data_IF_279454758311
#
_entry.id   IF_279454758311
#
_cell.length_a   1.000
_cell.length_b   1.000
_cell.length_c   1.000
_cell.angle_alpha   90.00
_cell.angle_beta   90.00
_cell.angle_gamma   90.00
#
_symmetry.space_group_name_H-M   'P 1'
#
loop_
_entity.id
_entity.type
_entity.pdbx_description
1 polymer ?
#
# COMPACT_ATOMS: atom_id res chain seq x y z
N UNK A 1 -8.17 -0.54 9.53
CA UNK A 1 -6.86 0.52 9.61
C UNK A 1 -6.68 1.26 8.27
N UNK A 2 -6.38 2.66 8.28
CA UNK A 2 -6.08 3.57 7.47
C UNK A 2 -4.83 3.70 6.88
N UNK A 3 -4.58 3.76 5.30
CA UNK A 3 -2.89 3.80 4.70
C UNK A 3 -3.21 5.21 4.05
N UNK A 4 -2.24 5.79 3.73
CA UNK A 4 -1.98 6.64 2.89
C UNK A 4 -0.46 6.16 1.82
N UNK A 5 -0.71 6.52 0.76
CA UNK A 5 0.46 5.96 0.11
C UNK A 5 0.89 7.38 -0.66
N UNK A 6 2.30 8.00 -0.37
CA UNK A 6 2.11 8.98 -1.53
C UNK A 6 3.51 8.18 -2.45
N UNK A 7 2.75 8.78 -3.57
CA UNK A 7 3.76 8.63 -4.79
C UNK A 7 4.58 9.99 -4.47
N UNK A 8 6.33 9.63 -4.72
CA UNK A 8 7.52 10.12 -4.85
C UNK A 8 6.97 11.10 -6.19
N UNK A 9 7.87 12.80 -5.76
CA UNK A 9 7.99 13.79 -7.20
C UNK A 9 6.72 14.00 -8.03
N UNK A 10 6.74 14.56 -8.94
CA UNK A 10 5.15 14.79 -9.65
C UNK A 10 5.46 16.26 -9.82
N UNK A 11 4.48 16.92 -10.23
CA UNK A 11 4.64 17.85 -10.57
C UNK A 11 5.22 19.20 -11.15
N UNK A 12 6.16 18.54 -12.33
CA UNK A 12 6.75 19.05 -13.24
C UNK A 12 8.36 18.01 -12.79
N UNK A 13 8.26 17.56 -12.00
CA UNK A 13 9.46 16.73 -10.98
C UNK A 13 9.38 15.33 -11.43
N UNK A 14 10.51 14.85 -12.42
CA UNK A 14 9.79 13.34 -12.50
C UNK A 14 10.88 12.72 -11.92
N UNK A 15 12.10 12.95 -10.87
CA UNK A 15 12.67 12.29 -10.05
C UNK A 15 14.08 11.96 -10.37
N UNK A 16 14.90 10.58 -10.36
CA UNK A 16 15.80 9.72 -11.20
C UNK A 16 15.01 9.33 -12.48
N UNK A 17 16.08 9.71 -13.18
CA UNK A 17 16.17 8.68 -14.30
C UNK A 17 16.92 7.89 -14.89
N UNK A 18 16.44 6.27 -15.06
CA UNK A 18 17.92 5.84 -15.51
C UNK A 18 17.10 4.59 -16.10
N UNK A 19 18.25 3.75 -16.81
CA UNK A 19 17.63 2.31 -17.41
C UNK A 19 16.48 2.79 -18.51
N UNK A 20 15.77 3.98 -18.83
CA UNK A 20 14.88 4.82 -19.90
C UNK A 20 13.78 4.70 -18.66
N UNK A 21 13.81 4.70 -17.25
CA UNK A 21 12.95 5.05 -16.77
C UNK A 21 12.52 6.31 -16.01
N UNK A 22 11.70 6.83 -15.55
CA UNK A 22 11.46 8.36 -14.71
C UNK A 22 10.77 7.57 -13.24
N UNK A 23 11.58 7.99 -12.28
CA UNK A 23 11.24 7.23 -11.31
C UNK A 23 9.57 8.03 -10.65
N UNK A 24 9.23 9.28 -11.35
CA UNK A 24 7.75 9.26 -10.71
C UNK A 24 7.13 8.82 -11.49
N UNK A 25 7.17 7.67 -12.68
CA UNK A 25 6.13 7.25 -13.20
C UNK A 25 6.27 5.97 -12.55
N UNK A 26 7.44 5.64 -12.04
CA UNK A 26 7.19 4.19 -11.24
C UNK A 26 6.81 4.42 -9.78
N UNK A 27 6.72 5.35 -9.14
CA UNK A 27 6.18 5.36 -8.09
C UNK A 27 4.81 5.68 -8.15
N UNK A 28 4.17 6.24 -9.43
CA UNK A 28 2.83 5.97 -9.03
C UNK A 28 2.10 4.62 -9.80
N UNK A 29 3.26 4.01 -10.92
CA UNK A 29 2.41 2.34 -10.83
C UNK A 29 2.54 1.71 -9.41
N UNK A 30 3.31 2.21 -8.35
CA UNK A 30 3.92 1.02 -7.45
C UNK A 30 2.64 1.38 -6.54
N UNK A 31 2.19 2.76 -6.29
CA UNK A 31 1.19 2.83 -5.23
C UNK A 31 -0.30 2.43 -6.05
N UNK A 32 -0.56 2.59 -7.17
CA UNK A 32 -1.72 1.59 -7.42
C UNK A 32 -1.92 0.34 -7.55
N UNK A 33 -0.65 -0.23 -8.13
CA UNK A 33 -0.84 -1.71 -7.73
C UNK A 33 -1.10 -1.96 -6.07
N UNK A 34 0.19 -1.44 -5.03
CA UNK A 34 -0.13 -1.72 -3.86
C UNK A 34 -1.36 -1.50 -3.34
N UNK A 35 -2.00 -0.52 -3.56
CA UNK A 35 -3.63 -0.28 -2.97
C UNK A 35 -4.42 -1.42 -4.13
N UNK A 36 -3.96 -2.03 -4.64
CA UNK A 36 -5.15 -3.28 -5.38
C UNK A 36 -4.74 -4.31 -4.65
N UNK A 37 -3.84 -4.80 -4.55
CA UNK A 37 -2.97 -5.80 -3.20
C UNK A 37 -3.16 -5.58 -2.10
N UNK A 38 -3.92 -4.66 -1.15
CA UNK A 38 -3.85 -3.92 -0.12
C UNK A 38 -5.36 -4.11 0.07
N UNK A 39 -6.41 -3.98 -0.99
CA UNK A 39 -7.70 -3.75 -1.10
C UNK A 39 -8.40 -5.24 -0.26
N UNK A 40 -9.10 -5.09 0.88
CA UNK A 40 -9.73 -6.36 1.33
C UNK A 40 -8.80 -6.35 2.73
N UNK A 41 -7.53 -5.59 2.73
CA UNK A 41 -7.22 -5.62 4.04
C UNK A 41 -7.17 -4.49 5.19
N UNK A 42 -6.78 -3.49 4.33
CA UNK A 42 -6.70 -2.27 4.24
C UNK A 42 -7.76 -0.61 4.07
N UNK A 43 -8.33 0.17 4.48
CA UNK A 43 -8.84 1.00 4.00
C UNK A 43 -7.86 2.67 2.83
N UNK A 44 -7.23 1.76 1.53
CA UNK A 44 -6.02 2.62 1.38
C UNK A 44 -6.08 3.65 0.15
N UNK A 45 -5.86 5.01 0.46
CA UNK A 45 -5.74 6.27 -0.13
C UNK A 45 -4.52 5.97 -0.59
N UNK A 46 -4.84 6.55 -2.02
CA UNK A 46 -2.97 7.38 -2.83
C UNK A 46 -4.11 9.23 -2.65
N UNK A 47 -2.60 9.55 -2.00
CA UNK A 47 -2.46 11.32 -2.07
C UNK A 47 -2.56 11.29 -3.16
N UNK A 48 -3.02 12.54 -3.86
CA UNK A 48 -2.99 13.12 -4.97
C UNK A 48 -1.61 13.29 -5.96
N UNK A 49 -1.66 12.37 -6.91
CA UNK A 49 -0.23 12.36 -8.07
C UNK A 49 -0.05 13.35 -8.79
N UNK A 50 -0.81 14.38 -8.79
CA UNK A 50 -0.33 15.84 -9.71
C UNK A 50 0.25 16.17 -8.64
N UNK A 51 0.60 16.21 -7.44
CA UNK A 51 1.50 17.11 -6.79
C UNK A 51 2.96 16.09 -6.14
N UNK A 52 3.75 17.14 -6.55
CA UNK A 52 5.20 16.76 -5.37
C UNK A 52 4.85 17.40 -3.70
N UNK A 53 4.52 15.92 -3.33
CA UNK A 53 4.36 16.46 -1.77
C UNK A 53 5.28 16.87 -1.38
N UNK A 54 6.68 16.46 -1.33
CA UNK A 54 7.65 17.75 -0.97
C UNK A 54 7.80 19.02 -0.92
N UNK A 55 7.26 19.16 -2.67
CA UNK A 55 7.66 20.85 -2.65
C UNK A 55 6.18 21.53 -2.00
N UNK A 56 5.07 20.19 -2.09
CA UNK A 56 3.63 20.96 -1.81
C UNK A 56 4.00 21.57 -0.16
N UNK A 57 4.20 20.45 0.86
CA UNK A 57 4.22 20.49 2.00
C UNK A 57 5.37 21.34 2.77
N UNK A 58 7.09 21.14 1.81
CA UNK A 58 8.04 21.76 2.62
C UNK A 58 8.30 22.65 1.97
N UNK A 59 8.71 22.90 0.16
CA UNK A 59 8.51 24.65 -0.19
C UNK A 59 7.26 25.59 -0.30
N UNK A 60 6.11 25.22 -0.21
CA UNK A 60 5.08 26.02 -0.54
C UNK A 60 4.41 26.17 0.95
N UNK A 61 4.67 25.53 1.56
CA UNK A 61 4.35 25.30 3.02
C UNK A 61 3.12 25.15 3.18
N UNK A 62 2.01 24.68 2.14
CA UNK A 62 0.65 24.10 2.51
C UNK A 62 0.35 22.99 3.47
N UNK A 63 -0.91 22.94 4.23
CA UNK A 63 -1.18 22.19 5.31
C UNK A 63 -2.09 20.97 4.60
N UNK A 64 -1.63 19.96 5.06
CA UNK A 64 -2.24 18.50 5.05
C UNK A 64 -2.52 17.84 6.08
N UNK A 65 -3.99 17.60 6.91
CA UNK A 65 -4.03 16.76 7.96
C UNK A 65 -3.83 15.57 7.69
N UNK A 66 -3.01 14.87 8.37
CA UNK A 66 -2.61 13.62 7.92
C UNK A 66 -3.29 12.70 9.34
N UNK A 67 -3.57 13.18 10.54
CA UNK A 67 -3.90 12.71 11.63
C UNK A 67 -5.33 11.32 11.07
N UNK A 68 -5.68 11.51 9.94
CA UNK A 68 -7.08 10.71 9.86
C UNK A 68 -6.33 9.26 9.52
N UNK A 69 -5.18 8.86 9.27
CA UNK A 69 -4.51 7.80 9.08
C UNK A 69 -3.61 7.51 9.66
N UNK A 70 -3.48 6.14 9.98
CA UNK A 70 -2.95 4.93 10.46
C UNK A 70 -1.24 5.25 10.29
N UNK A 71 -0.96 4.72 9.44
CA UNK A 71 0.19 4.71 8.19
C UNK A 71 0.28 5.42 7.26
N UNK A 72 1.49 6.19 6.73
CA UNK A 72 2.41 6.90 5.47
C UNK A 72 3.02 5.98 5.13
N UNK A 73 3.14 5.68 3.75
CA UNK A 73 4.30 5.05 3.14
C UNK A 73 4.29 6.48 2.04
N UNK A 74 5.75 6.65 1.80
CA UNK A 74 6.26 7.55 0.80
C UNK A 74 6.89 6.09 -0.18
N UNK A 75 6.86 6.38 -1.29
CA UNK A 75 7.56 5.46 -2.37
C UNK A 75 8.30 6.64 -3.15
N UNK A 76 9.67 5.78 -3.21
CA UNK A 76 10.46 5.97 -4.60
C UNK A 76 11.49 4.66 -4.78
N UNK A 77 12.33 5.35 -5.87
CA UNK A 77 13.26 4.78 -6.56
C UNK A 77 14.35 4.84 -6.03
N UNK A 78 15.78 4.66 -5.48
CA UNK A 78 16.68 5.51 -5.53
C UNK A 78 17.84 5.57 -6.52
N UNK A 79 18.93 6.10 -6.58
CA UNK A 79 19.60 6.46 -7.68
C UNK A 79 21.03 6.43 -6.78
N UNK A 80 22.19 6.78 -7.38
CA UNK A 80 23.48 6.91 -7.54
C UNK A 80 23.95 6.96 -8.72
N UNK A 81 24.65 7.64 -8.41
CA UNK A 81 26.03 8.36 -9.53
C UNK A 81 26.32 7.40 -10.24
N UNK A 82 27.06 6.26 -9.37
CA UNK A 82 27.52 4.89 -10.09
C UNK A 82 26.56 3.78 -10.62
N UNK A 83 26.51 2.96 -11.16
CA UNK A 83 25.50 1.71 -10.94
C UNK A 83 26.18 0.79 -10.07
N UNK A 84 26.50 0.81 -9.21
CA UNK A 84 27.10 0.08 -8.27
C UNK A 84 26.40 -0.56 -6.85
N UNK A 85 25.83 0.43 -7.06
CA UNK A 85 24.62 0.65 -5.74
C UNK A 85 23.37 -0.06 -6.00
N UNK A 86 22.55 -1.21 -5.31
CA UNK A 86 21.86 -1.93 -5.68
C UNK A 86 20.74 -2.42 -4.36
N UNK A 87 19.75 -2.98 -4.44
CA UNK A 87 18.79 -3.70 -3.82
C UNK A 87 17.65 -2.38 -2.80
N UNK A 88 17.14 -2.94 -1.96
CA UNK A 88 15.94 -2.06 -1.00
C UNK A 88 16.30 -1.49 0.30
N UNK A 89 15.56 -0.34 0.40
CA UNK A 89 15.43 -0.03 2.20
C UNK A 89 14.61 1.03 2.21
N UNK A 90 14.43 0.77 3.58
CA UNK A 90 13.28 1.77 4.02
C UNK A 90 13.79 3.10 4.89
N UNK A 91 13.25 3.89 4.62
CA UNK A 91 14.11 5.29 5.92
C UNK A 91 12.56 5.22 6.99
N UNK A 92 12.84 5.39 8.22
CA UNK A 92 12.06 5.87 9.00
C UNK A 92 12.59 6.91 9.91
N UNK A 93 11.47 8.03 10.55
CA UNK A 93 12.40 9.06 11.27
C UNK A 93 12.88 8.99 12.47
N UNK A 94 13.75 9.58 12.99
CA UNK A 94 14.75 9.09 14.09
C UNK A 94 13.95 9.05 15.16
N UNK A 95 12.48 9.77 15.27
CA UNK A 95 11.71 9.53 16.90
C UNK A 95 10.82 8.54 16.51
N UNK A 96 10.68 7.28 15.50
CA UNK A 96 9.88 6.29 15.60
C UNK A 96 10.42 5.54 16.70
N UNK A 97 8.93 5.05 17.11
CA UNK A 97 9.52 3.82 18.65
C UNK A 97 9.83 2.30 17.53
N UNK A 98 9.71 2.22 16.48
CA UNK A 98 9.23 0.54 15.99
C UNK A 98 9.18 0.54 14.83
N UNK A 99 9.91 -0.54 14.41
CA UNK A 99 10.16 -0.33 13.27
C UNK A 99 9.62 -2.00 12.31
N UNK A 100 8.89 -2.74 13.07
CA UNK A 100 8.70 -3.95 12.72
C UNK A 100 7.98 -4.48 11.26
N UNK A 101 6.97 -3.33 10.59
CA UNK A 101 6.70 -3.02 9.73
C UNK A 101 7.49 -2.93 8.42
N UNK A 102 8.87 -1.92 8.78
CA UNK A 102 9.40 -2.02 7.89
C UNK A 102 10.05 -2.63 7.34
N UNK A 103 10.72 -3.52 8.51
CA UNK A 103 11.90 -4.66 8.71
C UNK A 103 10.89 -5.77 7.81
N UNK A 104 9.75 -6.24 8.08
CA UNK A 104 9.22 -6.98 7.22
C UNK A 104 8.77 -6.55 5.78
N UNK A 105 8.64 -5.83 5.31
CA UNK A 105 8.08 -5.07 3.99
C UNK A 105 9.60 -5.20 3.46
N UNK A 106 10.53 -5.05 3.94
CA UNK A 106 12.49 -4.87 3.11
C UNK A 106 12.86 -6.46 3.33
N UNK A 107 12.63 -7.40 3.85
CA UNK A 107 12.69 -8.55 4.28
C UNK A 107 11.98 -9.46 3.09
N UNK A 108 11.09 -9.09 2.68
CA UNK A 108 10.14 -9.90 1.68
C UNK A 108 10.14 -9.62 0.52
N UNK A 109 10.68 -7.79 0.32
CA UNK A 109 11.41 -7.64 -1.14
C UNK A 109 12.62 -8.46 -1.24
N UNK A 110 13.07 -8.06 -0.19
CA UNK A 110 14.58 -9.02 -0.61
C UNK A 110 14.62 -10.79 -0.69
N UNK A 111 13.78 -11.25 -0.43
CA UNK A 111 13.39 -12.59 -0.56
C UNK A 111 13.41 -12.78 -2.16
N UNK A 112 12.81 -11.96 -2.76
CA UNK A 112 13.04 -11.95 -4.24
C UNK A 112 13.96 -11.87 -5.01
N UNK A 113 14.59 -11.57 -4.54
CA UNK A 113 16.22 -11.35 -4.93
C UNK A 113 17.01 -9.99 -5.20
N UNK A 114 16.64 -8.82 -4.19
CA UNK A 114 16.64 -7.73 -4.02
C UNK A 114 17.87 -7.50 -3.03
N UNK A 115 19.03 -7.21 -2.89
CA UNK A 115 19.75 -6.26 -1.54
C UNK A 115 19.50 -6.21 -0.63
N UNK A 116 18.77 -6.59 0.70
CA UNK A 116 18.63 -6.32 1.56
C UNK A 116 19.54 -5.25 2.70
N UNK A 117 19.18 -4.23 2.10
CA UNK A 117 20.01 -2.65 3.04
C UNK A 117 19.33 -2.23 3.99
N UNK A 118 18.34 -2.58 4.73
CA UNK A 118 17.69 -2.43 6.10
C UNK A 118 16.58 -1.42 6.16
N UNK A 119 16.45 -1.20 7.08
CA UNK A 119 15.86 -0.28 8.02
C UNK A 119 16.76 0.89 8.33
N UNK A 120 16.39 2.07 7.94
CA UNK A 120 17.48 3.19 8.46
C UNK A 120 16.41 4.25 8.85
N UNK A 121 17.13 5.27 9.93
CA UNK A 121 16.89 6.27 10.47
C UNK A 121 17.45 7.54 9.92
N UNK A 122 16.61 8.23 9.39
CA UNK A 122 16.67 10.00 8.53
C UNK A 122 15.58 10.63 8.77
N UNK A 123 15.06 11.81 8.73
CA UNK A 123 13.92 12.39 8.77
C UNK A 123 14.05 13.15 7.22
N UNK A 124 14.05 12.66 6.29
CA UNK A 124 13.32 13.10 5.38
C UNK A 124 12.06 14.04 5.31
N UNK A 125 12.07 14.97 4.60
CA UNK A 125 10.90 15.98 4.79
C UNK A 125 9.43 15.32 5.45
N UNK A 126 8.84 14.99 4.17
CA UNK A 126 7.40 14.55 4.13
C UNK A 126 7.24 13.64 5.21
N UNK A 127 7.90 12.50 5.78
CA UNK A 127 7.83 11.81 6.43
C UNK A 127 8.13 12.15 7.76
N UNK A 128 8.66 13.00 8.10
CA UNK A 128 9.23 13.81 9.35
C UNK A 128 7.84 14.94 9.94
N UNK A 129 7.62 15.55 8.55
CA UNK A 129 5.91 16.37 8.84
C UNK A 129 4.68 15.38 9.31
N UNK A 130 4.99 14.16 8.80
CA UNK A 130 3.86 13.54 8.51
C UNK A 130 3.64 13.08 10.47
N UNK A 131 5.22 12.63 11.16
CA UNK A 131 5.36 12.33 12.44
C UNK A 131 5.51 13.31 13.11
N UNK A 132 5.02 14.20 12.87
CA UNK A 132 4.85 15.48 13.92
C UNK A 132 3.83 15.67 14.17
N UNK A 133 2.96 15.26 13.57
CA UNK A 133 1.34 15.10 13.11
C UNK A 133 0.71 13.76 14.54
N UNK A 134 2.03 13.09 14.96
CA UNK A 134 1.99 11.80 15.81
C UNK A 134 1.60 11.03 14.71
N UNK A 135 1.41 10.39 13.59
CA UNK A 135 1.59 9.40 12.64
C UNK A 135 2.50 8.83 12.18
N UNK A 136 2.16 7.47 12.23
CA UNK A 136 3.68 6.89 11.94
C UNK A 136 3.61 6.77 10.52
N UNK A 137 5.44 6.72 9.92
CA UNK A 137 5.53 6.82 8.36
C UNK A 137 6.87 6.51 8.03
N UNK A 138 6.99 5.83 7.04
CA UNK A 138 7.84 5.65 6.47
C UNK A 138 7.82 5.86 4.92
N UNK A 139 9.25 5.45 4.22
CA UNK A 139 10.07 6.23 2.69
C UNK A 139 10.53 4.92 2.64
N UNK A 140 10.36 4.34 1.48
CA UNK A 140 11.08 3.18 0.82
C UNK A 140 11.25 3.82 -0.73
N UNK A 141 12.78 3.47 -0.40
CA UNK A 141 13.41 3.53 -1.67
C UNK A 141 13.52 2.03 -2.17
N UNK A 142 12.77 1.32 -3.22
CA UNK A 142 11.87 0.24 -4.03
C UNK A 142 13.37 -0.75 -4.30
N UNK A 143 14.44 0.14 -5.51
CA UNK A 143 15.21 -0.37 -5.65
C UNK A 143 15.86 0.78 -7.00
N UNK A 144 17.05 0.69 -7.01
CA UNK A 144 18.03 1.72 -7.42
C UNK A 144 17.56 1.65 -9.20
N UNK A 145 17.12 3.15 -9.25
CA UNK A 145 16.68 3.07 -11.23
C UNK A 145 17.89 3.47 -11.73
N UNK A 146 19.42 3.74 -11.00
CA UNK A 146 20.52 3.68 -11.82
C UNK A 146 21.03 2.30 -12.23
N UNK A 147 20.40 1.28 -11.44
CA UNK A 147 20.94 -0.02 -11.20
C UNK A 147 19.93 -0.90 -12.51
N UNK A 148 20.63 -1.41 -13.43
CA UNK A 148 20.35 -1.66 -14.41
C UNK A 148 19.41 -3.56 -14.29
N UNK A 149 20.46 -4.23 -13.37
CA UNK A 149 19.61 -5.18 -12.39
C UNK A 149 18.53 -5.08 -12.14
N UNK A 150 18.79 -4.37 -10.77
CA UNK A 150 17.54 -4.23 -10.15
C UNK A 150 16.31 -3.73 -10.73
N UNK A 151 16.38 -2.81 -12.04
CA UNK A 151 15.27 -2.67 -12.91
C UNK A 151 14.93 -4.08 -13.79
N UNK A 152 15.90 -4.51 -14.16
CA UNK A 152 15.38 -5.73 -14.81
C UNK A 152 14.76 -6.68 -13.93
N UNK A 153 14.78 -6.80 -12.68
CA UNK A 153 14.64 -7.60 -11.62
C UNK A 153 12.73 -7.21 -11.39
N UNK A 154 12.87 -5.59 -11.31
CA UNK A 154 11.67 -4.70 -10.98
C UNK A 154 10.73 -5.16 -11.97
N UNK A 155 11.10 -5.40 -13.29
CA UNK A 155 10.06 -5.20 -14.13
C UNK A 155 9.50 -6.66 -14.89
N UNK A 156 10.54 -8.10 -14.40
CA UNK A 156 10.32 -9.26 -15.08
C UNK A 156 9.65 -9.95 -13.56
N UNK A 157 9.32 -9.01 -12.35
CA UNK A 157 8.76 -9.20 -11.12
C UNK A 157 7.99 -8.48 -10.49
N UNK A 158 7.52 -7.74 -11.03
CA UNK A 158 6.99 -6.40 -10.37
C UNK A 158 5.42 -7.03 -9.53
N UNK A 159 4.56 -7.67 -9.96
CA UNK A 159 3.93 -8.30 -9.39
C UNK A 159 3.88 -9.02 -7.80
N UNK A 160 5.03 -9.80 -7.92
CA UNK A 160 5.65 -10.65 -7.04
C UNK A 160 6.15 -9.32 -6.27
N UNK A 161 6.73 -8.39 -6.21
CA UNK A 161 7.25 -7.35 -5.50
C UNK A 161 6.33 -6.45 -4.91
N UNK A 162 5.10 -6.64 -5.36
CA UNK A 162 4.21 -5.67 -5.21
C UNK A 162 3.21 -6.85 -3.71
N UNK A 163 3.21 -7.47 -4.19
CA UNK A 163 2.40 -8.71 -3.21
C UNK A 163 3.79 -8.62 -2.15
N UNK A 164 4.43 -8.61 -2.10
CA UNK A 164 5.91 -8.76 -1.11
C UNK A 164 5.53 -7.13 -0.05
N UNK A 165 5.63 -6.46 -0.41
CA UNK A 165 5.25 -5.03 0.15
C UNK A 165 4.20 -5.30 0.82
N UNK A 166 3.17 -5.56 0.02
CA UNK A 166 1.61 -6.44 0.76
C UNK A 166 1.80 -6.79 1.89
N UNK A 167 2.41 -8.51 1.43
CA UNK A 167 2.40 -9.21 2.53
C UNK A 167 3.44 -8.70 4.09
N UNK A 168 4.14 -7.88 3.67
CA UNK A 168 5.29 -7.12 4.94
C UNK A 168 4.15 -5.85 5.73
N UNK A 169 3.25 -5.36 5.03
CA UNK A 169 2.96 -4.96 5.58
C UNK A 169 1.46 -5.29 6.26
N UNK A 170 1.14 -6.51 5.82
CA UNK A 170 -0.03 -7.14 6.11
C UNK A 170 0.41 -8.06 7.42
N UNK A 171 1.82 -8.76 7.87
CA UNK A 171 2.15 -9.27 8.55
C UNK A 171 2.81 -7.74 9.82
N UNK A 172 3.26 -7.05 9.45
CA UNK A 172 3.78 -6.20 9.97
C UNK A 172 2.66 -5.65 10.90
N UNK A 173 1.25 -4.98 10.60
CA UNK A 173 -0.04 -4.78 11.35
C UNK A 173 -0.76 -6.18 11.95
N UNK A 174 -0.53 -7.17 11.50
CA UNK A 174 -1.52 -8.23 11.90
C UNK A 174 -2.57 -7.68 10.88
N UNK A 175 -3.26 -7.63 9.88
CA UNK A 175 -3.92 -7.22 9.15
C UNK A 175 -4.91 -8.68 8.91
N UNK A 176 -5.84 -8.87 9.23
CA UNK A 176 -6.86 -9.67 8.64
C UNK A 176 -7.96 -9.15 7.30
N UNK A 177 -7.75 -10.17 6.70
CA UNK A 177 -8.79 -9.73 5.26
C UNK A 177 -10.03 -9.86 6.11
N UNK A 178 -10.76 -8.49 5.25
CA UNK A 178 -12.16 -8.32 5.77
C UNK A 178 -12.69 -9.09 4.98
N UNK A 179 -13.81 -9.88 5.31
CA UNK A 179 -14.74 -10.85 4.46
C UNK A 179 -15.44 -9.68 4.00
N UNK A 180 -15.61 -9.93 2.38
CA UNK A 180 -16.55 -9.41 1.41
C UNK A 180 -18.11 -9.26 2.11
N UNK A 181 -18.93 -8.00 1.43
CA UNK A 181 -20.23 -7.77 1.79
C UNK A 181 -21.20 -8.96 1.96
N UNK A 182 -20.81 -9.93 0.96
CA UNK A 182 -20.91 -10.96 0.21
C UNK A 182 -20.92 -12.32 1.18
N UNK A 183 -20.30 -12.79 1.33
CA UNK A 183 -19.75 -13.56 2.89
C UNK A 183 -20.34 -12.79 4.03
N UNK A 184 -20.14 -12.11 4.69
CA UNK A 184 -20.63 -11.13 6.07
C UNK A 184 -22.10 -11.08 5.60
N UNK A 185 -22.89 -10.84 4.21
CA UNK A 185 -24.09 -11.33 3.95
C UNK A 185 -24.34 -12.67 4.19
N UNK A 186 -24.15 -13.54 3.37
CA UNK A 186 -24.15 -15.12 3.71
C UNK A 186 -24.21 -15.33 5.66
N UNK A 187 -23.32 -14.90 6.25
CA UNK A 187 -23.11 -15.19 7.44
C UNK A 187 -23.85 -14.55 8.23
N UNK A 188 -24.43 -13.65 8.14
CA UNK A 188 -25.68 -12.99 8.42
C UNK A 188 -27.64 -14.13 8.42
N UNK A 189 -27.05 -14.43 6.96
CA UNK A 189 -28.19 -14.87 6.66
C UNK A 189 -28.27 -15.96 7.00
N UNK A 190 -27.14 -17.02 7.40
CA UNK A 190 -27.28 -18.30 8.16
C UNK A 190 -27.55 -17.86 9.74
N UNK A 191 -26.75 -17.31 10.18
CA UNK A 191 -26.98 -16.90 11.80
C UNK A 191 -28.44 -16.70 12.15
N UNK A 192 -29.05 -16.43 11.01
CA UNK A 192 -30.78 -16.14 11.60
C UNK A 192 -31.51 -17.94 10.73
N UNK A 193 -30.95 -18.21 10.34
CA UNK A 193 -31.95 -19.74 9.71
C UNK A 193 -31.99 -19.93 7.86
N UNK A 194 -31.89 -18.60 7.40
CA UNK A 194 -32.21 -18.26 6.04
C UNK A 194 -31.30 -19.37 5.13
N UNK A 195 -30.34 -19.26 5.52
CA UNK A 195 -29.92 -20.09 4.46
C UNK A 195 -28.79 -21.24 5.16
N UNK A 196 -28.28 -22.64 4.79
CA UNK A 196 -27.44 -23.71 5.55
C UNK A 196 -25.82 -23.51 5.27
N UNK A 197 -25.27 -23.09 4.24
CA UNK A 197 -24.15 -23.22 3.64
C UNK A 197 -23.34 -21.43 2.64
N UNK A 198 -23.03 -20.95 4.13
CA UNK A 198 -22.77 -19.34 3.94
C UNK A 198 -21.71 -19.33 2.68
N UNK A 199 -20.46 -20.58 2.86
CA UNK A 199 -19.39 -20.46 2.18
C UNK A 199 -19.51 -21.03 0.53
N UNK A 200 -20.52 -21.81 0.10
CA UNK A 200 -20.84 -21.98 -0.89
C UNK A 200 -21.44 -20.43 -1.53
N UNK A 201 -22.40 -19.69 -0.77
CA UNK A 201 -23.31 -18.78 -1.43
C UNK A 201 -21.98 -17.69 -1.54
N UNK A 202 -21.01 -17.39 -0.93
CA UNK A 202 -20.46 -16.52 -0.63
C UNK A 202 -19.00 -16.56 -1.81
N UNK A 203 -18.95 -18.03 -2.14
CA UNK A 203 -18.41 -18.13 -3.08
C UNK A 203 -19.17 -17.88 -4.74
N UNK A 204 -19.99 -17.71 -4.71
CA UNK A 204 -21.24 -18.01 -5.74
C UNK A 204 -21.15 -18.43 -6.67
N UNK A 205 -20.73 -20.11 -6.48
CA UNK A 205 -20.40 -21.35 -7.04
C UNK A 205 -22.54 -21.39 -7.00
N UNK A 206 -22.41 -21.80 -8.55
CA UNK A 206 -23.92 -22.08 -8.78
C UNK A 206 -24.68 -20.92 -9.40
N UNK A 207 -24.07 -19.35 -8.40
CA UNK A 207 -24.95 -18.51 -8.75
C UNK A 207 -24.31 -17.18 -10.31
N UNK A 208 -24.96 -17.86 -11.25
CA UNK A 208 -24.13 -16.80 -12.75
C UNK A 208 -24.63 -15.58 -12.71
N UNK A 209 -25.50 -14.95 -11.78
CA UNK A 209 -26.25 -14.29 -11.90
C UNK A 209 -26.26 -12.56 -10.69
N UNK A 210 -25.59 -11.69 -11.13
CA UNK A 210 -25.83 -10.61 -10.55
C UNK A 210 -26.81 -10.07 -9.56
N UNK A 211 -27.72 -10.43 -10.07
CA UNK A 211 -29.16 -10.02 -9.15
C UNK A 211 -29.43 -10.55 -7.73
N UNK A 212 -28.79 -12.31 -8.29
CA UNK A 212 -28.81 -13.12 -6.87
C UNK A 212 -28.19 -12.42 -6.01
N UNK A 213 -26.58 -12.04 -5.87
CA UNK A 213 -25.84 -11.54 -5.30
C UNK A 213 -26.58 -9.85 -4.64
N UNK A 214 -27.08 -9.25 -5.54
CA UNK A 214 -28.28 -8.28 -4.59
C UNK A 214 -28.87 -8.73 -3.87
N UNK A 215 -29.74 -9.92 -4.07
CA UNK A 215 -30.91 -10.14 -3.23
C UNK A 215 -30.11 -10.16 -2.18
N UNK A 216 -29.37 -10.87 -2.06
CA UNK A 216 -28.07 -11.43 -0.65
C UNK A 216 -28.22 -10.47 -0.13
N UNK A 217 -27.62 -9.20 -0.53
CA UNK A 217 -27.10 -8.56 -0.14
C UNK A 217 -28.48 -7.46 0.27
N UNK A 218 -29.06 -7.36 -0.58
CA UNK A 218 -30.74 -6.55 0.16
C UNK A 218 -31.12 -7.40 1.64
N UNK A 219 -31.18 -8.55 1.59
CA UNK A 219 -31.85 -9.53 2.52
C UNK A 219 -31.22 -9.46 3.56
N UNK A 220 -29.90 -9.44 3.43
CA UNK A 220 -28.89 -8.97 4.75
C UNK A 220 -29.28 -7.79 5.54
N UNK A 221 -29.04 -6.40 4.54
CA UNK A 221 -29.64 -5.48 5.05
C UNK A 221 -30.51 -5.48 5.58
N UNK A 222 -31.58 -5.89 4.99
CA UNK A 222 -33.34 -6.11 6.10
C UNK A 222 -33.26 -6.88 7.29
N UNK A 223 -32.20 -8.10 7.11
CA UNK A 223 -32.11 -8.16 8.85
C UNK A 223 -31.86 -7.60 9.61
N UNK A 224 -30.59 -6.71 9.25
CA UNK A 224 -30.17 -5.39 10.07
C UNK A 224 -30.78 -4.70 10.53
N UNK A 225 -31.61 -4.44 9.90
CA UNK A 225 -32.75 -3.51 10.11
C UNK A 225 -32.54 -2.12 9.87
N UNK A 226 -31.61 -2.27 8.67
CA UNK A 226 -31.44 -0.71 8.14
C UNK A 226 -32.14 -0.66 6.70
N UNK A 227 -33.09 -1.58 6.27
CA UNK A 227 -34.26 -1.06 5.15
C UNK A 227 -35.22 -0.80 5.77
N UNK A 228 -35.64 0.52 6.15
CA UNK A 228 -36.45 0.85 6.19
C UNK A 228 -36.85 2.01 5.13
#
# INVERSE_FOLDING_TARGET
>A
MKILLIAGHGDGDCGAVGNGYKEADLTREVAKLLKEELSGYADVTIADTNKNWHKYICKQKHSFDFKPYDYVLEIHFNSFATNSANGTEIYITTSEKSHGVETNIVKEISDIGFVNRGVKRKNYDVIWYVKKQGVSSALIELCFISNEKDIKLYQAKKNEIIKAMADGIISGFTLTKKADELTEACNLLASKGIINSPDYWAKGEGYSNENTILLIKKFASYVKGVGK
#
